data_IF_278461207959
#
_entry.id   IF_278461207959
#
_cell.length_a   1.000
_cell.length_b   1.000
_cell.length_c   1.000
_cell.angle_alpha   90.00
_cell.angle_beta   90.00
_cell.angle_gamma   90.00
#
_symmetry.space_group_name_H-M   'P 1'
#
loop_
_entity.id
_entity.type
_entity.pdbx_description
1 polymer ?
#
# COMPACT_ATOMS: atom_id res chain seq x y z
N UNK A 1 57.43 29.55 3.69
CA UNK A 1 57.51 28.67 2.47
C UNK A 1 55.74 28.32 2.71
N UNK A 2 54.96 28.62 1.13
CA UNK A 2 53.33 28.20 1.72
C UNK A 2 53.56 27.10 1.41
N UNK A 3 52.66 25.91 1.74
CA UNK A 3 52.31 24.40 2.16
C UNK A 3 51.80 24.29 0.68
N UNK A 4 51.13 24.81 -0.02
CA UNK A 4 50.95 25.00 -1.57
C UNK A 4 52.26 24.55 -2.66
N UNK A 5 53.15 25.51 -1.83
CA UNK A 5 54.39 25.00 -3.08
C UNK A 5 55.39 23.75 -3.36
N UNK A 6 55.02 23.68 -1.71
CA UNK A 6 56.04 22.34 -1.22
C UNK A 6 54.97 21.15 -1.55
N UNK A 7 53.33 20.85 -1.73
CA UNK A 7 52.62 20.00 -2.04
C UNK A 7 52.99 20.02 -4.27
N UNK A 8 52.99 21.45 -4.58
CA UNK A 8 53.49 21.44 -5.88
C UNK A 8 54.68 20.53 -6.28
N UNK A 9 56.05 20.98 -5.35
CA UNK A 9 57.54 20.56 -5.64
C UNK A 9 57.46 19.62 -5.07
N UNK A 10 56.77 18.22 -4.88
CA UNK A 10 56.61 17.20 -4.33
C UNK A 10 55.82 15.86 -5.14
N UNK A 11 55.33 16.63 -6.54
CA UNK A 11 54.59 15.89 -7.82
C UNK A 11 53.27 15.58 -7.09
N UNK A 12 52.81 15.44 -5.85
CA UNK A 12 51.64 14.64 -4.71
C UNK A 12 50.37 15.64 -5.63
N UNK A 13 50.20 16.59 -6.00
CA UNK A 13 48.98 16.91 -6.88
C UNK A 13 48.57 16.40 -7.94
N UNK A 14 49.95 15.78 -9.21
CA UNK A 14 49.86 15.35 -9.95
C UNK A 14 49.63 13.65 -9.68
N UNK A 15 49.98 13.39 -8.79
CA UNK A 15 49.72 12.20 -8.40
C UNK A 15 48.35 11.33 -8.06
N UNK A 16 48.25 12.43 -7.27
CA UNK A 16 46.29 12.54 -6.63
C UNK A 16 45.46 12.69 -7.85
N UNK A 17 46.29 13.56 -8.91
CA UNK A 17 45.18 13.65 -10.04
C UNK A 17 45.22 12.55 -10.81
N UNK A 18 46.24 11.90 -11.28
CA UNK A 18 46.41 10.74 -12.09
C UNK A 18 45.82 9.65 -11.18
N UNK A 19 45.53 9.28 -10.10
CA UNK A 19 44.90 8.22 -8.95
C UNK A 19 43.46 8.65 -9.06
N UNK A 20 43.13 9.80 -9.00
CA UNK A 20 41.80 9.85 -9.07
C UNK A 20 41.10 10.12 -10.68
N UNK A 21 42.24 9.99 -11.64
CA UNK A 21 41.32 10.00 -12.87
C UNK A 21 41.28 9.20 -13.14
N UNK A 22 42.37 7.93 -12.71
CA UNK A 22 42.37 6.61 -12.92
C UNK A 22 40.99 5.86 -12.46
N UNK A 23 40.63 6.43 -11.51
CA UNK A 23 39.47 5.71 -10.65
C UNK A 23 38.17 6.12 -11.28
N UNK A 24 37.83 7.79 -11.38
CA UNK A 24 37.00 8.02 -11.79
C UNK A 24 36.11 8.10 -12.99
N UNK A 25 37.38 7.86 -13.86
CA UNK A 25 36.61 7.47 -15.30
C UNK A 25 36.57 6.07 -15.69
N UNK A 26 36.75 4.93 -15.11
CA UNK A 26 36.35 3.65 -15.47
C UNK A 26 35.33 3.58 -14.49
N UNK A 27 34.82 4.37 -13.55
CA UNK A 27 33.61 3.92 -12.73
C UNK A 27 32.55 5.17 -13.45
N UNK A 28 32.89 5.78 -14.03
CA UNK A 28 31.80 6.90 -14.41
C UNK A 28 31.72 6.21 -16.26
N UNK A 29 32.32 5.48 -16.51
CA UNK A 29 31.96 4.65 -17.83
C UNK A 29 31.10 3.52 -17.36
N UNK A 30 31.44 3.18 -16.40
CA UNK A 30 30.61 1.58 -15.89
C UNK A 30 29.04 2.02 -15.48
N UNK A 31 29.27 2.77 -14.44
CA UNK A 31 27.85 3.81 -14.03
C UNK A 31 26.73 4.27 -15.57
N UNK A 32 27.42 4.50 -16.30
CA UNK A 32 26.83 5.33 -17.43
C UNK A 32 26.34 4.07 -18.63
N UNK A 33 27.04 2.98 -18.61
CA UNK A 33 27.23 1.97 -19.26
C UNK A 33 25.75 1.19 -18.21
N UNK A 34 25.45 1.03 -17.00
CA UNK A 34 25.04 0.44 -16.30
C UNK A 34 23.59 1.01 -16.37
N UNK A 35 23.12 2.84 -16.45
CA UNK A 35 22.07 3.14 -16.49
C UNK A 35 21.51 3.29 -17.99
N UNK A 36 22.22 3.05 -18.94
CA UNK A 36 21.98 2.98 -20.25
C UNK A 36 21.69 1.72 -20.44
N UNK A 37 21.44 0.55 -19.60
CA UNK A 37 21.27 -0.48 -20.41
C UNK A 37 19.88 -1.10 -19.20
N UNK A 38 19.46 -0.25 -17.95
CA UNK A 38 18.46 0.31 -17.39
C UNK A 38 17.46 0.57 -18.63
N UNK A 39 18.27 1.86 -18.61
CA UNK A 39 17.13 2.76 -19.88
C UNK A 39 16.36 1.65 -20.91
N UNK A 40 17.42 0.92 -21.49
CA UNK A 40 16.80 -0.17 -22.16
C UNK A 40 16.00 -1.39 -22.10
N UNK A 41 16.42 -1.65 -20.55
CA UNK A 41 15.77 -2.54 -19.96
C UNK A 41 13.67 -1.92 -19.54
N UNK A 42 14.18 -0.23 -19.65
CA UNK A 42 12.77 0.31 -18.92
C UNK A 42 11.85 0.22 -20.28
N UNK A 43 12.69 0.52 -21.40
CA UNK A 43 11.65 1.03 -22.67
C UNK A 43 10.70 0.52 -22.98
N UNK A 44 10.11 -1.00 -22.80
CA UNK A 44 9.32 -1.46 -22.59
C UNK A 44 7.96 -0.98 -21.87
N UNK A 45 8.44 -0.10 -20.71
CA UNK A 45 7.14 0.61 -19.91
C UNK A 45 6.62 1.79 -21.16
N UNK A 46 7.40 2.04 -22.02
CA UNK A 46 6.53 3.48 -22.72
C UNK A 46 5.44 2.87 -23.51
N UNK A 47 5.23 1.60 -23.92
CA UNK A 47 3.92 1.49 -24.43
C UNK A 47 3.20 0.86 -23.33
N UNK A 48 2.95 0.43 -22.53
CA UNK A 48 2.30 0.75 -21.15
C UNK A 48 1.62 1.89 -20.89
N UNK A 49 2.77 2.95 -20.60
CA UNK A 49 2.46 4.31 -20.39
C UNK A 49 1.31 4.76 -21.22
N UNK A 50 1.68 4.64 -22.58
CA UNK A 50 0.45 5.17 -23.50
C UNK A 50 -0.52 4.16 -23.28
N UNK A 51 -0.79 3.66 -23.41
CA UNK A 51 -2.26 2.66 -23.21
C UNK A 51 -2.76 3.10 -22.12
N UNK A 52 -2.22 3.39 -20.82
CA UNK A 52 -2.72 4.24 -20.01
C UNK A 52 -3.10 5.37 -20.12
N UNK A 53 -2.49 5.88 -20.50
CA UNK A 53 -2.84 7.44 -20.84
C UNK A 53 -4.38 7.50 -21.60
N UNK A 54 -4.51 6.36 -22.65
CA UNK A 54 -5.32 6.62 -23.73
C UNK A 54 -6.93 5.61 -22.82
N UNK A 55 -6.26 4.45 -22.75
CA UNK A 55 -7.37 3.41 -22.11
C UNK A 55 -7.82 3.16 -21.01
N UNK A 56 -7.97 4.30 -20.36
CA UNK A 56 -8.78 4.65 -19.14
C UNK A 56 -10.27 3.49 -19.17
N UNK A 57 -10.45 2.60 -18.68
CA UNK A 57 -11.84 2.42 -18.45
C UNK A 57 -12.85 2.40 -17.85
N UNK A 58 -13.90 3.05 -17.90
CA UNK A 58 -14.59 3.35 -17.19
C UNK A 58 -15.99 2.75 -16.98
N UNK A 59 -16.52 2.39 -15.56
CA UNK A 59 -17.05 1.07 -15.50
C UNK A 59 -18.20 2.46 -15.22
N UNK A 60 -19.81 1.44 -16.14
CA UNK A 60 -21.48 2.30 -15.96
C UNK A 60 -21.84 1.79 -14.38
N UNK A 61 -22.44 2.79 -13.91
CA UNK A 61 -23.22 2.53 -12.73
C UNK A 61 -23.62 0.99 -12.16
N UNK A 62 -23.25 0.52 -11.49
CA UNK A 62 -23.73 -0.77 -11.04
C UNK A 62 -25.12 -1.18 -11.10
N UNK A 63 -25.77 -2.07 -11.32
CA UNK A 63 -27.14 -2.51 -11.74
C UNK A 63 -27.72 -2.83 -10.08
N UNK A 64 -27.08 -3.54 -9.14
CA UNK A 64 -26.61 -4.33 -7.97
C UNK A 64 -25.86 -3.37 -6.87
N UNK A 65 -26.12 -3.52 -5.84
CA UNK A 65 -25.89 -3.69 -4.62
C UNK A 65 -24.80 -4.98 -4.32
N UNK A 66 -23.97 -5.08 -3.80
CA UNK A 66 -23.38 -6.49 -3.44
C UNK A 66 -23.13 -6.34 -1.79
N UNK A 67 -23.18 -7.91 -1.12
CA UNK A 67 -22.82 -7.82 0.19
C UNK A 67 -21.25 -7.94 0.15
N UNK A 68 -20.88 -6.95 0.97
CA UNK A 68 -19.26 -7.02 1.33
C UNK A 68 -18.76 -7.28 2.62
N UNK A 69 -17.80 -7.82 3.16
CA UNK A 69 -16.61 -7.85 4.21
C UNK A 69 -15.76 -6.63 3.86
N UNK A 70 -16.02 -6.12 4.84
CA UNK A 70 -14.22 -5.37 4.78
C UNK A 70 -13.89 -6.10 6.28
N UNK A 71 -12.35 -6.73 5.71
CA UNK A 71 -11.19 -6.95 6.73
C UNK A 71 -10.20 -5.67 6.98
N UNK A 72 -9.93 -6.11 8.05
CA UNK A 72 -8.90 -4.89 8.63
C UNK A 72 -7.87 -5.33 9.86
N UNK A 73 -6.71 -6.21 9.26
CA UNK A 73 -5.95 -6.41 9.99
C UNK A 73 -4.82 -4.94 11.01
N UNK A 74 -4.93 -5.43 11.75
CA UNK A 74 -4.66 -3.88 13.17
C UNK A 74 -3.46 -4.58 13.73
N UNK A 75 -2.78 -3.83 13.98
CA UNK A 75 -1.39 -4.23 15.47
C UNK A 75 -1.26 -3.08 15.59
N UNK A 76 -1.58 -2.85 17.03
CA UNK A 76 -1.27 -1.66 17.88
C UNK A 76 -1.54 -0.05 17.56
N UNK A 77 -2.35 0.18 16.39
CA UNK A 77 -3.05 1.17 15.70
C UNK A 77 -4.49 1.90 16.46
N UNK A 78 -4.56 1.61 17.51
CA UNK A 78 -4.89 2.44 18.21
C UNK A 78 -5.06 4.03 17.84
N UNK A 79 -4.44 4.75 17.74
CA UNK A 79 -4.78 6.55 16.87
C UNK A 79 -4.95 6.77 15.42
N UNK A 80 -5.09 5.40 15.20
CA UNK A 80 -5.95 5.33 13.60
C UNK A 80 -7.17 4.39 13.29
N UNK A 81 -7.31 3.76 13.79
CA UNK A 81 -7.89 2.50 13.23
C UNK A 81 -9.80 3.38 13.31
N UNK A 82 -10.06 4.10 14.34
CA UNK A 82 -11.12 5.13 14.25
C UNK A 82 -11.49 5.48 13.51
N UNK A 83 -10.68 6.12 12.66
CA UNK A 83 -10.67 6.52 11.31
C UNK A 83 -10.74 6.25 10.11
N UNK A 84 -10.23 5.22 10.33
CA UNK A 84 -10.78 3.61 9.28
C UNK A 84 -12.44 3.84 8.96
N UNK A 85 -12.76 2.73 10.32
CA UNK A 85 -14.17 2.81 10.29
C UNK A 85 -14.89 3.84 10.19
N UNK A 86 -14.52 4.48 10.65
CA UNK A 86 -15.60 6.08 10.72
C UNK A 86 -15.40 6.30 8.81
N UNK A 87 -15.02 6.27 8.13
CA UNK A 87 -14.56 6.19 6.74
C UNK A 87 -15.36 5.20 6.08
N UNK A 88 -15.38 3.86 6.60
CA UNK A 88 -16.24 3.29 6.00
C UNK A 88 -17.81 3.34 6.41
N UNK A 89 -18.18 3.84 7.58
CA UNK A 89 -19.36 4.01 7.54
C UNK A 89 -20.09 5.52 7.28
N UNK A 90 -19.66 6.19 6.39
CA UNK A 90 -19.74 7.31 6.02
C UNK A 90 -19.57 7.19 4.28
N UNK A 91 -19.26 5.55 3.83
CA UNK A 91 -19.49 5.54 2.37
C UNK A 91 -20.95 5.67 1.82
N UNK A 92 -21.07 5.96 0.49
CA UNK A 92 -22.42 6.56 -0.45
C UNK A 92 -22.47 5.00 -0.68
N UNK A 93 -23.20 4.01 0.06
CA UNK A 93 -23.07 2.81 -0.05
C UNK A 93 -24.01 2.07 1.05
N UNK A 94 -25.41 0.94 0.71
CA UNK A 94 -26.16 0.64 1.62
C UNK A 94 -25.27 -0.25 3.11
N UNK A 95 -25.57 0.19 4.18
CA UNK A 95 -24.87 0.16 5.40
C UNK A 95 -25.17 -1.37 5.74
N UNK A 96 -26.11 -1.96 5.41
CA UNK A 96 -26.36 -3.00 5.51
C UNK A 96 -26.03 -3.97 5.06
N UNK A 97 -25.54 -3.96 3.59
CA UNK A 97 -24.57 -4.69 2.84
C UNK A 97 -23.35 -4.64 3.27
N UNK A 98 -22.59 -3.89 4.21
CA UNK A 98 -21.03 -4.10 4.79
C UNK A 98 -21.10 -4.27 6.08
N UNK A 99 -20.17 -5.34 6.09
CA UNK A 99 -20.13 -6.02 7.32
C UNK A 99 -18.45 -5.81 7.71
N UNK A 100 -17.44 -4.79 8.53
CA UNK A 100 -16.77 -4.54 9.44
C UNK A 100 -15.84 -5.68 9.98
N UNK A 101 -14.95 -6.78 9.65
CA UNK A 101 -14.10 -7.48 10.68
C UNK A 101 -12.96 -6.83 10.83
N UNK A 102 -12.54 -6.92 11.53
CA UNK A 102 -11.41 -6.25 12.37
C UNK A 102 -10.58 -7.75 13.07
N UNK A 103 -9.08 -7.75 12.89
CA UNK A 103 -8.13 -8.53 13.23
C UNK A 103 -7.57 -7.71 14.07
N UNK A 104 -7.43 -7.73 15.65
CA UNK A 104 -6.71 -7.13 16.43
C UNK A 104 -5.34 -8.08 16.78
N UNK A 105 -4.06 -8.09 15.80
CA UNK A 105 -3.12 -9.37 15.64
C UNK A 105 -2.12 -8.90 17.00
N UNK A 106 -1.76 -9.62 18.05
CA UNK A 106 -1.00 -9.24 19.08
C UNK A 106 -1.01 -8.01 19.65
N UNK A 107 -1.78 -7.64 19.78
CA UNK A 107 -2.11 -6.21 20.27
C UNK A 107 -1.74 -6.19 21.63
N UNK A 108 -1.43 -4.70 22.35
CA UNK A 108 -0.80 -4.71 23.63
C UNK A 108 -2.02 -3.12 24.03
N UNK A 109 -2.65 -2.23 23.26
CA UNK A 109 -2.99 -1.08 22.48
C UNK A 109 -4.69 -1.15 23.19
N UNK A 110 -5.38 -0.33 22.97
CA UNK A 110 -6.38 -0.25 22.87
C UNK A 110 -7.72 -0.46 21.52
N UNK A 111 -6.62 -1.06 20.32
CA UNK A 111 -6.42 -1.08 19.35
C UNK A 111 -8.73 -2.28 18.98
N UNK A 112 -7.99 -3.27 19.72
CA UNK A 112 -9.72 -4.06 19.80
C UNK A 112 -11.10 -3.71 20.35
N UNK A 113 -10.70 -2.61 21.71
CA UNK A 113 -11.71 -2.24 22.38
C UNK A 113 -12.44 -0.79 21.58
N UNK A 114 -11.59 -0.09 20.90
CA UNK A 114 -12.12 0.84 20.02
C UNK A 114 -12.71 0.30 18.26
N UNK A 115 -12.48 -0.44 17.90
CA UNK A 115 -12.93 -0.77 16.64
C UNK A 115 -14.69 -2.22 17.55
N UNK A 116 -14.46 -2.18 18.27
CA UNK A 116 -16.06 -3.00 19.14
C UNK A 116 -16.56 -1.48 19.65
N UNK A 117 -16.04 -0.85 19.84
CA UNK A 117 -16.88 0.08 20.54
C UNK A 117 -17.33 1.32 18.77
N UNK A 118 -16.80 0.90 18.02
CA UNK A 118 -17.03 1.30 16.79
C UNK A 118 -18.21 0.72 15.86
N UNK A 119 -18.33 -0.41 16.34
CA UNK A 119 -19.54 -1.85 15.87
C UNK A 119 -18.97 -2.47 14.95
N UNK A 120 -17.15 -2.95 14.79
CA UNK A 120 -17.22 -3.61 13.95
C UNK A 120 -16.80 -4.94 14.52
N UNK A 121 -16.92 -6.10 13.92
CA UNK A 121 -16.38 -7.24 14.21
C UNK A 121 -15.06 -7.53 14.67
N UNK A 122 -14.49 -7.66 15.85
CA UNK A 122 -13.26 -7.59 16.56
C UNK A 122 -12.90 -9.27 16.92
N UNK A 123 -12.19 -9.71 16.26
CA UNK A 123 -11.45 -10.88 16.93
C UNK A 123 -9.82 -10.43 17.29
N UNK A 124 -9.66 -11.15 18.18
CA UNK A 124 -8.06 -11.16 18.71
C UNK A 124 -7.68 -12.13 18.75
N UNK A 125 -6.29 -12.20 18.40
CA UNK A 125 -5.21 -13.38 17.76
C UNK A 125 -3.97 -12.71 18.45
N UNK A 126 -3.65 -13.77 19.31
CA UNK A 126 -2.52 -13.49 19.96
C UNK A 126 -1.44 -14.82 20.13
N UNK A 127 -0.82 -14.74 19.21
CA UNK A 127 0.22 -15.84 18.78
C UNK A 127 1.59 -14.98 18.37
N UNK A 128 2.61 -15.03 19.77
CA UNK A 128 3.85 -14.42 19.72
C UNK A 128 4.89 -15.10 18.37
N UNK A 129 4.31 -15.94 17.76
CA UNK A 129 5.10 -16.80 16.49
C UNK A 129 4.59 -16.45 15.46
N UNK A 130 3.38 -15.96 14.76
CA UNK A 130 2.18 -15.42 13.76
C UNK A 130 2.89 -14.25 13.34
N UNK A 131 3.51 -12.80 13.32
CA UNK A 131 3.76 -11.86 13.20
C UNK A 131 3.31 -11.21 12.12
N UNK A 132 3.01 -12.27 10.94
CA UNK A 132 3.00 -11.15 9.74
C UNK A 132 1.25 -11.34 9.69
N UNK A 133 1.34 -9.29 8.77
CA UNK A 133 -0.15 -9.29 8.19
C UNK A 133 -1.21 -10.58 7.93
N UNK A 134 -0.61 -11.51 7.23
CA UNK A 134 -0.54 -12.80 6.61
C UNK A 134 -1.51 -13.88 7.29
N UNK A 135 -0.55 -14.12 8.40
CA UNK A 135 -1.18 -15.03 9.82
C UNK A 135 -2.49 -14.12 10.10
N UNK A 136 -2.73 -12.75 10.22
CA UNK A 136 -3.71 -12.72 11.01
C UNK A 136 -5.20 -12.59 10.08
N UNK A 137 -4.73 -12.42 8.61
CA UNK A 137 -5.54 -12.19 7.70
C UNK A 137 -5.90 -14.04 7.51
N UNK A 138 -5.60 -14.64 7.70
CA UNK A 138 -5.31 -16.09 7.95
C UNK A 138 -6.92 -16.02 8.75
N UNK A 139 -6.39 -16.12 9.54
CA UNK A 139 -7.19 -16.41 11.26
C UNK A 139 -8.18 -15.65 10.96
N UNK A 140 -8.04 -14.52 10.29
CA UNK A 140 -9.56 -13.47 10.01
C UNK A 140 -10.18 -14.56 9.37
N UNK A 141 -10.12 -15.09 8.28
CA UNK A 141 -10.89 -15.57 7.42
C UNK A 141 -11.23 -16.90 7.62
N UNK A 142 -10.29 -17.91 8.65
CA UNK A 142 -10.55 -18.76 9.83
C UNK A 142 -11.96 -18.80 10.88
N UNK A 143 -11.81 -17.54 11.45
CA UNK A 143 -13.25 -17.13 11.79
C UNK A 143 -14.69 -16.48 11.35
N UNK A 144 -14.11 -16.08 10.02
CA UNK A 144 -15.55 -15.87 9.05
C UNK A 144 -16.14 -16.50 8.90
N UNK A 145 -15.92 -17.75 8.16
CA UNK A 145 -16.02 -19.31 7.17
C UNK A 145 -16.45 -19.49 8.76
N UNK A 146 -16.03 -19.54 10.05
CA UNK A 146 -16.46 -20.45 10.85
C UNK A 146 -18.26 -19.82 11.82
N UNK A 147 -17.58 -18.57 11.89
CA UNK A 147 -18.93 -18.16 12.19
C UNK A 147 -20.05 -17.53 11.17
N UNK A 148 -20.03 -17.29 9.75
CA UNK A 148 -20.80 -16.77 9.09
C UNK A 148 -21.09 -17.42 7.63
N UNK A 149 -19.68 -18.51 7.37
CA UNK A 149 -19.43 -18.95 5.98
C UNK A 149 -18.93 -18.13 5.06
N UNK A 150 -17.97 -18.50 4.19
CA UNK A 150 -17.12 -17.40 3.29
C UNK A 150 -17.85 -16.84 2.10
N UNK A 151 -18.87 -17.94 2.32
CA UNK A 151 -20.14 -17.40 0.83
C UNK A 151 -21.35 -16.62 1.25
N UNK A 152 -21.29 -15.89 2.44
CA UNK A 152 -22.23 -15.08 2.98
C UNK A 152 -21.80 -13.71 2.54
N UNK A 153 -21.14 -13.33 1.87
CA UNK A 153 -20.14 -12.00 1.52
C UNK A 153 -20.29 -12.74 -0.13
N UNK A 154 -20.09 -11.85 -0.55
CA UNK A 154 -19.91 -11.49 -2.54
C UNK A 154 -18.83 -10.78 -2.90
N UNK A 155 -17.97 -10.01 -2.13
CA UNK A 155 -16.66 -9.54 -2.09
C UNK A 155 -15.84 -9.43 -0.76
N UNK A 156 -15.13 -9.16 -0.58
CA UNK A 156 -14.24 -9.17 0.14
C UNK A 156 -13.41 -7.44 0.33
N UNK A 157 -13.36 -6.59 0.66
CA UNK A 157 -11.78 -5.71 1.08
C UNK A 157 -11.27 -5.79 1.24
N UNK A 158 -10.15 -5.73 1.66
CA UNK A 158 -9.12 -5.58 2.80
C UNK A 158 -8.22 -4.65 2.43
N UNK A 159 -8.33 -3.00 3.70
CA UNK A 159 -7.61 -2.29 4.43
C UNK A 159 -6.80 -2.26 4.79
N UNK A 160 -5.76 -1.43 4.91
CA UNK A 160 -4.55 -0.97 6.35
C UNK A 160 -5.12 -0.41 6.88
N UNK A 161 -5.00 -0.44 7.92
CA UNK A 161 -6.22 0.33 8.91
C UNK A 161 -5.43 1.75 9.37
N UNK A 162 -4.26 1.96 8.73
CA UNK A 162 -4.18 3.54 8.27
C UNK A 162 -4.88 4.77 7.27
N UNK A 163 -5.49 3.66 6.66
CA UNK A 163 -6.13 3.79 5.26
C UNK A 163 -6.99 4.77 5.15
N UNK A 164 -7.92 5.79 4.84
CA UNK A 164 -8.84 6.82 4.81
C UNK A 164 -9.57 7.02 3.14
N UNK A 165 -10.87 6.02 3.54
CA UNK A 165 -11.40 6.11 2.12
C UNK A 165 -12.50 7.11 1.68
N UNK A 166 -12.60 7.34 0.06
CA UNK A 166 -13.06 8.49 -0.22
C UNK A 166 -14.63 8.30 0.04
N UNK A 167 -15.78 9.12 -0.29
CA UNK A 167 -17.10 8.89 0.40
C UNK A 167 -17.56 7.56 -1.00
N UNK A 168 -17.27 7.87 -2.12
CA UNK A 168 -17.85 7.40 -3.39
C UNK A 168 -17.23 6.37 -3.59
N UNK A 169 -16.24 5.78 -2.85
CA UNK A 169 -14.83 4.38 -2.62
C UNK A 169 -15.80 3.02 -3.32
N UNK A 170 -16.26 2.63 -2.51
CA UNK A 170 -17.45 1.54 -2.10
C UNK A 170 -18.16 1.31 -3.52
N UNK A 171 -18.73 2.27 -3.91
CA UNK A 171 -20.01 2.50 -4.81
C UNK A 171 -19.08 2.05 -6.05
N UNK A 172 -17.45 2.82 -6.31
CA UNK A 172 -17.16 2.78 -7.20
C UNK A 172 -16.74 1.42 -7.51
N UNK A 173 -16.26 0.74 -6.68
CA UNK A 173 -15.73 -0.41 -6.89
C UNK A 173 -16.74 -1.85 -7.14
N UNK A 174 -17.43 -1.45 -6.57
CA UNK A 174 -19.31 -2.22 -6.99
C UNK A 174 -19.51 -1.96 -8.13
N UNK A 175 -19.62 -0.78 -8.92
CA UNK A 175 -19.41 -0.47 -10.41
C UNK A 175 -18.53 -1.58 -11.14
N UNK A 176 -16.93 -1.56 -10.78
CA UNK A 176 -16.45 -3.05 -11.26
C UNK A 176 -16.79 -4.12 -11.30
N UNK A 177 -17.30 -4.28 -9.90
CA UNK A 177 -17.94 -5.78 -9.58
C UNK A 177 -18.81 -6.54 -10.09
N UNK A 178 -20.04 -5.38 -10.16
CA UNK A 178 -21.16 -5.65 -10.73
C UNK A 178 -21.01 -5.80 -12.37
N UNK A 179 -19.91 -5.24 -13.39
CA UNK A 179 -19.13 -5.08 -14.41
C UNK A 179 -18.37 -6.83 -14.68
N UNK A 180 -18.68 -7.32 -13.49
CA UNK A 180 -18.04 -8.97 -13.68
C UNK A 180 -16.75 -9.40 -13.05
N UNK A 181 -15.61 -7.71 -12.55
CA UNK A 181 -14.26 -7.94 -12.56
C UNK A 181 -14.25 -8.24 -11.14
N UNK A 182 -13.52 -9.72 -11.34
CA UNK A 182 -13.32 -10.28 -9.77
C UNK A 182 -11.92 -10.12 -8.62
N UNK A 183 -11.04 -9.35 -9.12
CA UNK A 183 -9.42 -8.76 -8.42
C UNK A 183 -9.63 -7.43 -9.29
N UNK A 184 -9.79 -6.14 -7.85
CA UNK A 184 -9.76 -5.04 -8.11
C UNK A 184 -8.90 -4.38 -7.20
N UNK A 185 -8.15 -3.35 -7.98
CA UNK A 185 -7.26 -2.26 -6.89
C UNK A 185 -7.71 -1.27 -7.33
N UNK A 186 -7.43 -0.05 -6.31
CA UNK A 186 -7.43 1.20 -7.26
C UNK A 186 -6.20 2.44 -6.36
N UNK A 187 -6.20 3.35 -7.34
CA UNK A 187 -5.01 4.27 -6.59
C UNK A 187 -5.11 4.62 -5.52
N UNK A 188 -3.83 4.74 -4.78
CA UNK A 188 -3.63 5.17 -3.40
C UNK A 188 -3.34 6.40 -3.52
N UNK A 189 -3.75 7.85 -2.55
CA UNK A 189 -2.90 8.76 -2.68
C UNK A 189 -2.23 8.94 -1.29
N UNK A 190 -1.19 9.97 -1.08
CA UNK A 190 -0.79 10.01 0.86
C UNK A 190 -2.20 11.02 0.71
N UNK A 191 -2.45 11.13 2.57
CA UNK A 191 -3.33 11.85 3.15
C UNK A 191 -2.44 13.24 3.14
N UNK A 192 -1.33 13.65 2.66
CA UNK A 192 -0.78 14.71 3.42
C UNK A 192 0.00 15.59 2.57
N UNK A 193 -0.64 16.03 1.44
CA UNK A 193 0.28 16.26 -0.04
C UNK A 193 -0.13 17.73 0.49
N UNK A 194 -0.57 18.57 1.49
CA UNK A 194 -0.63 20.19 2.10
C UNK A 194 0.10 20.20 3.81
N UNK A 195 0.75 19.48 4.17
CA UNK A 195 1.61 19.53 5.10
C UNK A 195 3.19 19.35 5.12
N UNK A 196 3.67 20.04 4.52
CA UNK A 196 4.89 19.87 4.44
C UNK A 196 5.84 21.37 4.30
#
# INVERSE_FOLDING_TARGET
>A
MNITNVLLSVGIIDDIGHFLGNIYTPSLFLFTAIGMFMKILSIHNVPYMIIGLFCTRKFKPAKNNHKYAVLIPARNEEPVIGNLINSIKKQDYPQELLTIFVVADNCTDNTAKIAQELGAICYEHNNPDERTKGFGLKYLFEQIEKDYGIQSFEGYFIFDSDNLLKRDYISRMNDSFDAGEKIITSYRSTKNLTEG
#
